data_IF_769123577026
#
_entry.id   IF_769123577026
#
_cell.length_a   1.000
_cell.length_b   1.000
_cell.length_c   1.000
_cell.angle_alpha   90.00
_cell.angle_beta   90.00
_cell.angle_gamma   90.00
#
_symmetry.space_group_name_H-M   'P 1'
#
loop_
_entity.id
_entity.type
_entity.pdbx_description
1 polymer ?
#
# COMPACT_ATOMS: atom_id res chain seq x y z
N UNK A 1 2.24 25.02 1.93
CA UNK A 1 2.86 23.66 2.65
C UNK A 1 2.17 22.65 1.49
N UNK A 2 2.46 21.45 1.77
CA UNK A 2 1.77 20.22 1.65
C UNK A 2 0.83 20.11 2.25
N UNK A 3 -0.49 19.97 1.47
CA UNK A 3 -1.96 19.85 2.94
C UNK A 3 -1.96 18.50 2.31
N UNK A 4 -2.53 18.22 4.41
CA UNK A 4 -3.04 17.26 4.68
C UNK A 4 -4.56 17.56 4.50
N UNK A 5 -5.18 16.64 3.11
CA UNK A 5 -6.73 16.89 2.70
C UNK A 5 -7.67 16.87 4.30
N UNK A 6 -9.20 17.33 4.05
CA UNK A 6 -9.81 16.74 5.38
C UNK A 6 -10.02 15.37 5.98
N UNK A 7 -10.63 15.32 6.92
CA UNK A 7 -10.44 14.25 7.41
C UNK A 7 -12.19 13.70 7.26
N UNK A 8 -12.24 12.29 6.77
CA UNK A 8 -13.44 12.49 6.52
C UNK A 8 -13.94 10.96 7.38
N UNK A 9 -14.91 11.05 7.78
CA UNK A 9 -15.38 10.12 9.00
C UNK A 9 -16.38 8.83 8.14
N UNK A 10 -15.58 7.94 8.15
CA UNK A 10 -16.78 6.33 7.72
C UNK A 10 -17.19 6.24 9.05
N UNK A 11 -18.00 6.40 9.16
CA UNK A 11 -19.34 6.03 10.93
C UNK A 11 -18.97 4.27 10.57
N UNK A 12 -17.87 3.93 11.36
CA UNK A 12 -17.70 1.94 11.32
C UNK A 12 -17.37 1.90 12.59
N UNK A 13 -18.45 2.07 13.26
CA UNK A 13 -18.38 2.02 15.18
C UNK A 13 -18.14 0.53 15.32
N UNK A 14 -16.76 0.70 15.45
CA UNK A 14 -15.97 -0.58 16.71
C UNK A 14 -14.70 -0.83 16.60
N UNK A 15 -14.17 -1.24 17.89
CA UNK A 15 -12.69 -1.81 18.14
C UNK A 15 -11.63 -2.87 17.10
N UNK A 16 -12.58 -3.13 16.74
CA UNK A 16 -12.55 -4.49 15.62
C UNK A 16 -12.13 -4.66 13.97
N UNK A 17 -12.48 -3.20 13.76
CA UNK A 17 -12.83 -3.36 11.80
C UNK A 17 -11.52 -3.36 11.49
N UNK A 18 -11.49 -4.76 10.91
CA UNK A 18 -10.56 -4.66 9.58
C UNK A 18 -11.07 -3.91 8.80
N UNK A 19 -10.28 -2.86 7.93
CA UNK A 19 -10.62 -2.20 7.04
C UNK A 19 -9.32 -2.48 6.14
N UNK A 20 -9.63 -3.03 4.54
CA UNK A 20 -8.88 -3.19 3.63
C UNK A 20 -9.58 -2.00 2.37
N UNK A 21 -8.85 -1.19 2.31
CA UNK A 21 -8.20 -0.05 0.86
C UNK A 21 -8.11 -1.47 -0.85
N UNK A 22 -8.74 -0.72 -1.71
CA UNK A 22 -8.16 -1.20 -3.20
C UNK A 22 -9.09 0.24 -3.95
N UNK A 23 -7.34 0.54 -4.25
CA UNK A 23 -8.33 1.53 -5.91
C UNK A 23 -8.93 1.37 -6.71
N UNK A 24 -9.78 2.41 -6.76
CA UNK A 24 -10.62 1.80 -8.04
C UNK A 24 -10.18 2.93 -9.27
N UNK A 25 -9.89 3.78 -9.23
CA UNK A 25 -9.62 4.80 -9.93
C UNK A 25 -8.77 6.06 -9.27
N UNK A 26 -8.55 7.03 -9.97
CA UNK A 26 -7.84 8.10 -9.21
C UNK A 26 -8.35 9.19 -8.49
N UNK A 27 -10.17 8.79 -8.52
CA UNK A 27 -11.07 9.46 -8.33
C UNK A 27 -12.12 8.59 -6.86
N UNK A 28 -11.82 7.36 -7.19
CA UNK A 28 -12.57 6.39 -6.23
C UNK A 28 -11.58 4.97 -5.67
N UNK A 29 -12.16 4.47 -4.96
CA UNK A 29 -11.89 2.99 -4.40
C UNK A 29 -12.73 2.47 -3.01
N UNK A 30 -12.73 1.07 -3.18
CA UNK A 30 -13.29 0.14 -2.35
C UNK A 30 -13.14 0.49 -0.83
N UNK A 31 -13.47 -0.31 -0.28
CA UNK A 31 -13.35 -0.29 1.27
C UNK A 31 -14.32 -1.21 2.11
N UNK A 32 -13.56 -2.55 1.89
CA UNK A 32 -14.16 -3.96 2.49
C UNK A 32 -13.78 -3.59 4.04
N UNK A 33 -14.99 -3.90 4.33
CA UNK A 33 -14.92 -3.84 6.16
C UNK A 33 -15.54 -4.87 6.94
N UNK A 34 -15.30 -5.49 7.82
CA UNK A 34 -16.17 -5.88 9.31
C UNK A 34 -16.98 -5.23 9.50
N UNK A 35 -18.49 -5.04 9.79
CA UNK A 35 -19.47 -4.37 10.01
C UNK A 35 -19.97 -4.77 11.57
N UNK A 36 -19.79 -4.29 12.45
CA UNK A 36 -19.91 -4.34 14.25
C UNK A 36 -21.42 -4.08 14.23
N UNK A 37 -22.03 -3.25 13.78
CA UNK A 37 -23.30 -2.92 14.45
C UNK A 37 -24.29 -3.85 13.58
N UNK A 38 -23.61 -4.42 12.63
CA UNK A 38 -24.70 -5.48 11.88
C UNK A 38 -24.15 -6.84 11.85
N UNK A 39 -23.76 -7.10 13.37
CA UNK A 39 -23.26 -9.04 13.36
C UNK A 39 -22.12 -9.50 13.33
N UNK A 40 -20.93 -8.03 12.56
CA UNK A 40 -20.05 -8.56 12.33
C UNK A 40 -19.75 -8.99 11.05
N UNK A 41 -20.65 -8.58 9.67
CA UNK A 41 -20.67 -8.98 8.81
C UNK A 41 -19.53 -8.66 7.75
N UNK A 42 -19.32 -8.95 6.77
CA UNK A 42 -18.70 -8.22 5.73
C UNK A 42 -19.06 -7.73 5.27
N UNK A 43 -18.87 -6.45 4.95
CA UNK A 43 -19.67 -5.12 3.87
C UNK A 43 -18.24 -4.85 3.04
N UNK A 44 -18.95 -4.41 2.24
CA UNK A 44 -18.04 -3.28 0.64
C UNK A 44 -19.20 -2.24 0.78
N UNK A 45 -18.39 -1.06 0.14
CA UNK A 45 -18.81 0.03 -0.35
C UNK A 45 -17.50 0.72 -1.28
N UNK A 46 -18.24 1.35 -2.56
CA UNK A 46 -17.61 2.29 -3.50
C UNK A 46 -17.31 4.00 -2.50
N UNK A 47 -16.37 4.34 -2.33
CA UNK A 47 -15.40 5.51 -1.79
C UNK A 47 -15.43 6.82 -3.29
N UNK A 48 -16.47 7.61 -3.35
CA UNK A 48 -15.71 8.77 -4.23
C UNK A 48 -15.05 9.65 -3.56
N UNK A 49 -13.66 10.22 -3.90
CA UNK A 49 -13.14 11.65 -4.05
C UNK A 49 -13.52 12.69 -4.74
N UNK A 50 -13.76 13.94 -4.21
CA UNK A 50 -14.27 14.89 -5.43
C UNK A 50 -13.43 15.93 -4.34
N UNK A 51 -12.72 16.80 -5.02
CA UNK A 51 -11.48 18.15 -4.39
C UNK A 51 -11.17 17.13 -3.59
N UNK A 52 -11.38 18.26 -2.16
CA UNK A 52 -10.80 17.61 -1.19
C UNK A 52 -11.94 16.92 -0.10
N UNK A 53 -13.19 16.02 -0.64
CA UNK A 53 -14.35 15.51 0.15
C UNK A 53 -14.37 13.95 -0.36
N UNK A 54 -14.59 13.12 0.49
CA UNK A 54 -14.62 11.80 0.51
C UNK A 54 -16.07 11.67 0.28
N UNK A 55 -17.19 11.16 -0.07
CA UNK A 55 -18.25 10.93 -0.06
C UNK A 55 -18.40 8.99 -0.10
N UNK A 56 -19.47 8.16 0.40
CA UNK A 56 -19.18 6.75 0.47
C UNK A 56 -20.50 6.39 0.03
N UNK A 57 -20.76 5.73 -1.10
CA UNK A 57 -21.83 4.92 -1.54
C UNK A 57 -22.60 3.82 -0.40
N UNK A 58 -23.88 3.19 -0.89
CA UNK A 58 -24.16 2.28 -0.33
C UNK A 58 -23.55 1.39 0.41
N UNK A 59 -23.40 0.66 1.50
CA UNK A 59 -22.59 -0.94 1.65
C UNK A 59 -23.22 -1.70 1.35
N UNK A 60 -22.35 -2.47 0.44
CA UNK A 60 -23.46 -4.01 0.64
C UNK A 60 -22.50 -5.07 1.23
N UNK A 61 -22.83 -6.31 1.77
CA UNK A 61 -22.82 -7.68 2.45
C UNK A 61 -22.44 -8.65 1.40
N UNK A 62 -20.94 -8.65 1.58
CA UNK A 62 -20.17 -10.09 0.73
C UNK A 62 -20.25 -10.96 1.57
N UNK A 63 -20.62 -10.92 3.08
CA UNK A 63 -20.52 -12.24 3.76
C UNK A 63 -21.61 -12.09 4.56
N UNK A 64 -22.47 -12.70 5.36
CA UNK A 64 -23.89 -12.48 5.75
C UNK A 64 -23.30 -13.40 7.20
N UNK A 65 -22.57 -13.51 7.81
CA UNK A 65 -21.76 -14.04 8.78
C UNK A 65 -21.07 -13.24 9.33
N UNK A 66 -20.79 -13.13 11.27
CA UNK A 66 -19.10 -12.78 11.44
C UNK A 66 -17.95 -13.20 10.74
N UNK A 67 -17.25 -12.11 10.19
CA UNK A 67 -15.68 -12.11 9.03
C UNK A 67 -14.67 -12.11 10.33
N UNK A 68 -13.46 -12.40 9.56
CA UNK A 68 -12.28 -11.69 10.57
C UNK A 68 -11.41 -11.93 9.35
N UNK A 69 -10.59 -10.89 8.85
CA UNK A 69 -9.34 -10.59 8.48
C UNK A 69 -9.92 -10.65 6.66
N UNK A 70 -10.73 -9.22 6.39
CA UNK A 70 -10.76 -9.04 5.24
C UNK A 70 -9.64 -8.77 4.41
N UNK A 71 -9.94 -9.36 3.06
CA UNK A 71 -8.67 -8.57 1.96
C UNK A 71 -9.48 -8.32 0.88
N UNK A 72 -9.31 -7.39 0.16
CA UNK A 72 -9.94 -6.83 -1.48
C UNK A 72 -8.58 -6.58 -2.36
N UNK A 73 -8.99 -7.07 -3.68
CA UNK A 73 -8.77 -7.03 -4.65
C UNK A 73 -9.53 -6.15 -5.98
N UNK A 74 -9.40 -5.46 -6.48
CA UNK A 74 -9.69 -4.52 -7.76
C UNK A 74 -8.89 -5.44 -9.01
N UNK A 75 -10.19 -6.23 -9.67
CA UNK A 75 -9.76 -6.89 -10.79
C UNK A 75 -9.50 -6.13 -11.68
N UNK A 76 -10.80 -5.29 -12.23
CA UNK A 76 -10.86 -4.46 -13.48
C UNK A 76 -11.85 -3.05 -12.82
N UNK A 77 -12.45 -2.26 -13.77
CA UNK A 77 -13.12 -1.07 -12.90
C UNK A 77 -14.96 -1.69 -12.82
N UNK A 78 -14.81 -3.03 -13.20
CA UNK A 78 -16.43 -3.79 -12.90
C UNK A 78 -16.24 -5.12 -11.77
N UNK A 79 -15.21 -5.00 -11.97
CA UNK A 79 -14.66 -6.75 -10.80
C UNK A 79 -14.06 -6.40 -9.51
N UNK A 80 -14.25 -7.23 -8.91
CA UNK A 80 -13.68 -7.13 -7.61
C UNK A 80 -13.46 -8.42 -6.94
N UNK A 81 -12.57 -8.80 -6.27
CA UNK A 81 -12.71 -9.87 -4.98
C UNK A 81 -12.48 -9.29 -3.88
N UNK A 82 -13.33 -10.62 -3.21
CA UNK A 82 -13.25 -10.51 -1.69
C UNK A 82 -12.97 -11.57 -1.36
N UNK A 83 -11.75 -11.57 0.09
CA UNK A 83 -12.06 -12.41 1.19
C UNK A 83 -12.00 -12.64 2.54
N UNK A 84 -12.12 -13.65 3.06
CA UNK A 84 -12.23 -13.08 4.83
C UNK A 84 -11.71 -14.85 5.65
N UNK A 85 -11.74 -14.54 6.58
CA UNK A 85 -11.89 -15.67 7.72
C UNK A 85 -13.77 -15.55 7.81
N UNK A 86 -14.02 -17.07 8.27
CA UNK A 86 -15.25 -17.03 9.16
C UNK A 86 -14.62 -16.73 10.58
N UNK A 87 -15.22 -15.79 11.22
CA UNK A 87 -14.99 -15.42 12.87
C UNK A 87 -15.20 -16.18 13.91
N UNK A 88 -15.56 -17.25 13.61
CA UNK A 88 -15.81 -18.15 14.95
C UNK A 88 -15.18 -20.15 14.12
N UNK A 89 -14.80 -19.76 13.19
CA UNK A 89 -14.27 -21.16 12.58
C UNK A 89 -12.94 -20.82 11.79
N UNK A 90 -12.40 -19.24 11.42
CA UNK A 90 -11.66 -19.14 10.65
C UNK A 90 -10.89 -20.31 9.28
N UNK A 91 -12.46 -20.56 8.98
CA UNK A 91 -12.04 -21.19 7.43
C UNK A 91 -11.87 -20.03 6.66
N UNK A 92 -11.24 -19.90 5.64
CA UNK A 92 -11.05 -18.85 4.63
C UNK A 92 -12.33 -19.08 3.74
N UNK A 93 -12.60 -17.98 2.99
CA UNK A 93 -13.68 -17.80 1.96
C UNK A 93 -13.30 -17.01 1.28
N UNK A 94 -13.72 -17.11 -0.05
CA UNK A 94 -13.55 -15.88 -1.17
C UNK A 94 -14.41 -15.85 -1.97
N UNK A 95 -14.87 -14.36 -2.36
CA UNK A 95 -16.20 -14.06 -3.09
C UNK A 95 -15.79 -13.49 -4.70
N UNK A 96 -16.33 -13.98 -5.79
CA UNK A 96 -16.12 -12.62 -6.78
C UNK A 96 -17.68 -11.79 -6.85
N UNK A 97 -17.15 -10.41 -7.00
CA UNK A 97 -18.62 -9.43 -6.81
C UNK A 97 -18.08 -8.53 -8.59
N UNK A 98 -19.69 -7.93 -9.07
CA UNK A 98 -19.32 -6.83 -9.98
C UNK A 98 -19.91 -5.90 -9.92
N UNK A 99 -19.70 -4.54 -10.26
CA UNK A 99 -19.81 -3.42 -9.71
C UNK A 99 -21.08 -3.10 -10.75
N UNK A 100 -22.05 -2.47 -10.59
CA UNK A 100 -22.94 -1.69 -11.55
C UNK A 100 -23.17 -0.25 -10.75
N UNK A 101 -24.32 0.43 -11.51
CA UNK A 101 -25.10 1.66 -10.96
C UNK A 101 -25.24 1.40 -9.83
N UNK A 102 -26.05 0.20 -9.61
CA UNK A 102 -27.02 -0.18 -8.39
C UNK A 102 -26.51 -0.80 -7.29
N UNK A 103 -24.76 -1.02 -7.29
CA UNK A 103 -24.64 -1.18 -6.11
C UNK A 103 -23.49 -2.62 -6.69
N UNK A 104 -22.87 -3.53 -5.63
CA UNK A 104 -22.01 -4.34 -5.80
C UNK A 104 -22.80 -5.99 -5.61
N UNK A 105 -22.43 -6.91 -6.73
CA UNK A 105 -23.45 -8.02 -6.68
C UNK A 105 -22.35 -8.97 -6.78
N UNK A 106 -23.03 -9.94 -5.53
CA UNK A 106 -21.83 -10.93 -5.08
C UNK A 106 -22.60 -12.59 -5.65
N UNK A 107 -21.23 -13.21 -6.24
CA UNK A 107 -21.60 -14.91 -6.65
C UNK A 107 -21.14 -15.86 -5.13
N UNK A 108 -21.36 -16.88 -5.90
CA UNK A 108 -21.26 -17.89 -4.29
C UNK A 108 -20.14 -17.98 -3.94
N UNK A 109 -19.93 -18.03 -2.27
CA UNK A 109 -18.48 -18.17 -1.50
C UNK A 109 -17.99 -19.33 -1.72
N UNK A 110 -16.67 -19.39 -2.16
CA UNK A 110 -16.26 -20.72 -2.39
C UNK A 110 -14.86 -20.62 -1.20
N UNK A 111 -14.60 -21.90 -0.36
CA UNK A 111 -14.08 -22.14 0.82
C UNK A 111 -12.68 -22.30 0.01
N UNK A 112 -11.55 -21.79 0.97
CA UNK A 112 -10.11 -21.05 0.78
C UNK A 112 -9.56 -22.90 0.68
N UNK A 113 -9.65 -23.09 2.23
CA UNK A 113 -9.22 -24.26 2.81
C UNK A 113 -9.91 -25.53 3.77
N UNK A 114 -10.08 -26.75 3.35
CA UNK A 114 -10.83 -27.30 4.46
C UNK A 114 -10.67 -27.17 5.78
N UNK A 115 -9.17 -26.68 6.25
CA UNK A 115 -9.00 -26.34 7.47
C UNK A 115 -8.73 -24.97 7.58
N UNK A 116 -9.03 -24.61 9.04
CA UNK A 116 -8.89 -23.05 9.42
C UNK A 116 -7.29 -22.40 9.00
N UNK A 117 -7.48 -21.18 8.45
CA UNK A 117 -6.68 -20.41 8.32
C UNK A 117 -6.15 -19.48 8.71
N UNK A 118 -4.71 -18.54 9.01
CA UNK A 118 -4.55 -17.33 9.40
C UNK A 118 -4.69 -16.26 8.66
N UNK A 119 -3.77 -15.13 8.75
CA UNK A 119 -4.18 -14.20 7.72
C UNK A 119 -4.22 -14.15 6.35
N UNK A 120 -5.04 -13.46 5.37
CA UNK A 120 -5.18 -13.79 4.06
C UNK A 120 -4.63 -12.79 3.53
N UNK A 121 -3.48 -12.79 2.26
CA UNK A 121 -3.63 -12.25 0.99
C UNK A 121 -3.62 -12.43 -0.15
N UNK A 122 -4.22 -10.83 -0.75
CA UNK A 122 -4.58 -11.07 -1.61
C UNK A 122 -4.29 -10.47 -3.00
N UNK A 123 -3.73 -10.59 -4.25
CA UNK A 123 -3.28 -9.54 -5.06
C UNK A 123 -4.23 -10.23 -6.64
N UNK A 124 -4.14 -8.65 -6.96
CA UNK A 124 -4.38 -9.34 -8.53
C UNK A 124 -3.90 -9.28 -9.39
N UNK A 125 -3.74 -10.41 -10.54
CA UNK A 125 -2.85 -10.44 -11.41
C UNK A 125 -3.30 -10.19 -12.88
N UNK A 126 -4.67 -10.02 -13.09
CA UNK A 126 -4.96 -9.60 -14.41
C UNK A 126 -6.77 -8.91 -14.29
N UNK A 127 -7.30 -8.62 -15.30
CA UNK A 127 -9.02 -8.32 -15.04
C UNK A 127 -9.94 -9.36 -14.54
N UNK A 128 -9.68 -10.37 -14.38
CA UNK A 128 -10.36 -11.67 -14.51
C UNK A 128 -9.35 -12.85 -13.41
N UNK A 129 -7.88 -12.55 -13.08
CA UNK A 129 -7.38 -13.34 -12.17
C UNK A 129 -6.40 -12.97 -10.86
N UNK A 130 -6.75 -13.30 -10.07
CA UNK A 130 -6.18 -12.97 -8.35
C UNK A 130 -5.69 -14.02 -8.16
N UNK A 131 -4.40 -13.72 -6.83
CA UNK A 131 -3.47 -14.96 -6.17
C UNK A 131 -4.37 -14.78 -4.97
N UNK A 132 -4.35 -15.97 -3.91
CA UNK A 132 -4.34 -15.40 -2.85
C UNK A 132 -3.53 -16.48 -1.94
N UNK A 133 -2.84 -16.27 -0.87
CA UNK A 133 -1.98 -17.08 0.14
C UNK A 133 -2.32 -16.61 0.98
N UNK A 134 -2.03 -17.89 2.22
CA UNK A 134 -2.71 -18.22 3.61
C UNK A 134 -1.78 -18.62 4.14
N UNK A 135 -1.48 -18.75 5.64
CA UNK A 135 -0.92 -19.69 6.84
C UNK A 135 -1.94 -20.71 6.84
N UNK A 136 -1.54 -21.94 6.80
CA UNK A 136 -2.40 -23.11 7.63
C UNK A 136 -2.32 -22.32 9.31
N UNK A 137 -3.38 -22.99 9.94
CA UNK A 137 -3.49 -22.84 11.56
C UNK A 137 -3.63 -24.65 12.04
N UNK A 138 -3.15 -24.55 13.56
CA UNK A 138 -3.30 -25.86 14.04
C UNK A 138 -1.78 -26.89 13.43
N UNK A 139 -2.73 -28.12 13.50
CA UNK A 139 -1.68 -29.39 13.05
C UNK A 139 -1.39 -29.33 11.80
N UNK A 140 -1.79 -28.69 10.86
CA UNK A 140 -1.89 -29.10 9.11
C UNK A 140 -1.05 -27.74 8.41
N UNK A 141 0.07 -27.64 8.87
CA UNK A 141 0.90 -26.46 8.66
C UNK A 141 1.66 -26.42 7.46
N UNK A 142 1.11 -25.72 7.04
CA UNK A 142 1.25 -25.51 5.39
C UNK A 142 1.38 -23.96 4.83
N UNK A 143 2.22 -23.52 4.77
CA UNK A 143 1.54 -22.17 4.00
C UNK A 143 1.48 -22.02 2.36
N UNK A 144 0.00 -21.38 1.95
CA UNK A 144 -0.52 -22.09 0.86
C UNK A 144 -0.75 -20.98 -0.14
N UNK A 145 -0.35 -20.79 -1.13
CA UNK A 145 -1.33 -20.08 -2.10
C UNK A 145 -2.28 -20.80 -3.36
N UNK A 146 -2.85 -20.21 -4.01
CA UNK A 146 -3.98 -20.60 -4.85
C UNK A 146 -4.57 -19.45 -5.87
N UNK A 147 -4.43 -19.75 -7.02
CA UNK A 147 -5.00 -18.65 -8.15
C UNK A 147 -5.99 -19.03 -8.06
N UNK A 148 -7.21 -17.51 -8.23
CA UNK A 148 -8.25 -17.56 -8.33
C UNK A 148 -8.99 -17.28 -9.89
N UNK A 149 -9.54 -17.83 -10.56
CA UNK A 149 -10.01 -17.32 -12.18
C UNK A 149 -11.67 -17.16 -11.42
N UNK A 150 -11.98 -15.99 -12.14
CA UNK A 150 -12.88 -15.03 -12.04
C UNK A 150 -14.01 -14.96 -13.02
N UNK A 151 -14.94 -15.25 -13.07
CA UNK A 151 -15.72 -15.20 -14.87
C UNK A 151 -17.17 -14.39 -14.26
N UNK A 152 -17.45 -13.14 -14.56
CA UNK A 152 -18.62 -12.24 -13.85
C UNK A 152 -18.33 -12.38 -12.38
N UNK A 153 -19.38 -13.00 -11.55
CA UNK A 153 -19.42 -13.36 -9.82
C UNK A 153 -19.09 -14.75 -9.63
N UNK A 154 -19.25 -15.29 -10.93
CA UNK A 154 -18.25 -16.78 -10.78
C UNK A 154 -17.18 -16.92 -10.34
N UNK A 155 -16.08 -17.39 -8.76
CA UNK A 155 -15.09 -17.72 -8.61
C UNK A 155 -14.22 -19.44 -8.69
N UNK A 156 -13.20 -19.91 -9.45
CA UNK A 156 -12.82 -20.85 -9.45
C UNK A 156 -11.09 -21.07 -8.59
N UNK A 157 -11.53 -21.86 -7.77
CA UNK A 157 -9.72 -22.02 -7.29
C UNK A 157 -8.77 -22.83 -7.94
N UNK A 158 -7.60 -22.78 -8.09
CA UNK A 158 -6.57 -23.84 -8.52
C UNK A 158 -6.23 -24.57 -7.65
N UNK A 159 -5.50 -25.61 -7.78
CA UNK A 159 -4.98 -26.93 -6.88
C UNK A 159 -3.70 -26.11 -6.09
N UNK A 160 -4.00 -26.46 -4.37
CA UNK A 160 -3.57 -25.95 -3.54
C UNK A 160 -1.73 -25.89 -4.20
N UNK A 161 -1.31 -24.80 -4.19
CA UNK A 161 0.88 -24.57 -3.75
C UNK A 161 1.32 -24.28 -2.97
N UNK A 162 1.88 -25.19 -2.01
CA UNK A 162 2.73 -25.29 -1.21
C UNK A 162 4.27 -24.40 -1.34
N UNK A 163 4.23 -23.26 -0.60
CA UNK A 163 5.57 -22.63 -0.70
C UNK A 163 6.16 -22.38 0.47
N UNK A 164 6.07 -23.09 1.62
CA UNK A 164 6.81 -23.22 2.65
C UNK A 164 6.21 -24.22 3.38
N UNK A 165 7.70 -25.36 4.45
CA UNK A 165 6.95 -26.39 5.05
C UNK A 165 6.84 -26.13 6.22
N UNK A 166 7.29 -24.89 7.50
CA UNK A 166 7.21 -24.35 8.62
C UNK A 166 6.33 -23.33 8.81
N UNK A 167 5.55 -23.44 9.71
CA UNK A 167 5.19 -21.99 10.29
C UNK A 167 5.62 -20.77 9.75
N UNK A 168 4.37 -20.17 8.97
CA UNK A 168 4.38 -18.80 8.69
C UNK A 168 3.74 -17.93 9.86
N UNK A 169 3.92 -16.59 10.82
CA UNK A 169 3.13 -15.51 10.64
C UNK A 169 2.43 -14.54 10.01
N UNK A 170 2.87 -14.32 9.08
CA UNK A 170 1.85 -13.58 8.22
C UNK A 170 2.66 -13.74 6.55
N UNK A 171 1.59 -13.65 5.63
CA UNK A 171 2.66 -13.65 4.03
C UNK A 171 2.01 -11.99 3.85
N UNK A 172 2.55 -11.52 2.67
CA UNK A 172 2.33 -10.51 1.66
C UNK A 172 2.37 -11.02 0.02
N UNK A 173 1.69 -10.38 -0.47
CA UNK A 173 1.76 -10.44 -2.39
C UNK A 173 1.81 -9.26 -2.89
N UNK A 174 3.10 -8.65 -4.09
CA UNK A 174 2.59 -8.14 -4.83
C UNK A 174 2.93 -8.75 -6.41
N UNK A 175 2.25 -8.64 -7.39
CA UNK A 175 1.83 -8.76 -8.85
C UNK A 175 2.36 -8.23 -9.38
N UNK A 176 4.34 -8.40 -9.69
CA UNK A 176 4.58 -8.34 -10.58
C UNK A 176 4.26 -7.95 -12.01
N UNK A 177 3.98 -9.46 -12.37
CA UNK A 177 3.38 -9.29 -14.02
C UNK A 177 1.79 -9.78 -13.75
N UNK A 178 1.48 -9.97 -15.03
CA UNK A 178 0.21 -11.20 -15.40
C UNK A 178 0.71 -12.49 -14.67
N UNK A 179 2.14 -13.17 -14.51
CA UNK A 179 2.41 -14.38 -14.82
C UNK A 179 3.53 -14.70 -13.09
N UNK A 180 4.24 -13.29 -12.89
CA UNK A 180 5.26 -13.35 -11.99
C UNK A 180 4.25 -12.69 -10.86
N UNK A 181 4.37 -13.24 -9.17
CA UNK A 181 4.18 -12.58 -8.03
C UNK A 181 5.35 -12.75 -6.89
N UNK A 182 5.96 -11.40 -6.21
CA UNK A 182 6.23 -11.80 -4.77
C UNK A 182 5.54 -12.31 -4.08
N UNK A 183 5.94 -13.78 -3.52
CA UNK A 183 5.69 -14.06 -2.19
C UNK A 183 6.47 -13.39 -0.70
N UNK A 184 6.26 -12.13 0.26
CA UNK A 184 6.82 -12.25 1.08
C UNK A 184 6.56 -12.75 2.23
N UNK A 185 7.16 -13.47 3.04
CA UNK A 185 6.64 -13.86 4.53
C UNK A 185 7.29 -13.87 5.63
N UNK A 186 6.77 -14.02 7.15
CA UNK A 186 7.69 -14.33 8.13
C UNK A 186 7.40 -15.70 8.69
N UNK A 187 8.48 -16.59 8.75
CA UNK A 187 8.82 -17.28 9.84
C UNK A 187 8.06 -17.34 11.14
N UNK A 188 7.50 -18.13 11.90
CA UNK A 188 6.66 -18.16 13.11
C UNK A 188 7.70 -17.94 14.34
N UNK A 189 8.59 -19.19 13.78
CA UNK A 189 9.50 -19.59 15.03
C UNK A 189 11.23 -18.45 15.21
N UNK A 190 11.71 -19.01 13.99
CA UNK A 190 12.42 -17.80 13.72
C UNK A 190 12.68 -16.37 13.83
N UNK A 191 11.09 -15.96 13.11
CA UNK A 191 10.70 -14.65 12.99
C UNK A 191 11.64 -14.12 11.67
N UNK A 192 12.30 -15.16 10.72
CA UNK A 192 13.00 -14.55 9.78
C UNK A 192 12.34 -14.47 8.31
N UNK A 193 13.11 -12.96 7.93
CA UNK A 193 12.08 -12.41 6.81
C UNK A 193 12.27 -13.22 5.73
N UNK A 194 11.34 -14.03 4.79
CA UNK A 194 11.98 -14.67 3.61
C UNK A 194 10.83 -14.02 2.73
N UNK A 195 11.64 -14.22 1.22
CA UNK A 195 10.30 -14.22 -0.19
C UNK A 195 10.77 -15.11 -1.28
N UNK A 196 9.99 -15.19 -2.14
CA UNK A 196 10.26 -15.87 -3.15
C UNK A 196 9.57 -15.37 -4.48
N UNK A 197 9.84 -15.49 -5.22
CA UNK A 197 9.00 -15.38 -6.74
C UNK A 197 8.56 -16.32 -7.25
N UNK A 198 6.93 -16.29 -7.57
CA UNK A 198 5.74 -17.55 -7.84
C UNK A 198 5.55 -17.10 -8.84
N UNK A 199 5.73 -18.36 -10.18
CA UNK A 199 5.32 -17.83 -11.28
C UNK A 199 3.91 -18.77 -11.88
N UNK A 200 2.84 -18.14 -12.16
CA UNK A 200 1.70 -18.72 -12.98
C UNK A 200 1.49 -19.37 -14.02
N UNK A 201 1.20 -20.43 -13.74
CA UNK A 201 1.72 -21.30 -14.86
C UNK A 201 0.36 -22.09 -14.83
N UNK A 202 -0.42 -21.70 -15.97
CA UNK A 202 -2.04 -22.04 -16.26
C UNK A 202 -2.83 -21.32 -14.98
N UNK A 203 -3.66 -22.57 -14.06
CA UNK A 203 -3.89 -22.40 -13.17
C UNK A 203 -3.21 -22.50 -11.94
N UNK A 204 -1.99 -22.85 -11.70
CA UNK A 204 -1.01 -23.78 -10.56
C UNK A 204 -0.03 -22.22 -10.50
N UNK A 205 0.75 -22.59 -9.13
CA UNK A 205 2.03 -22.12 -8.68
C UNK A 205 3.57 -22.85 -8.95
N UNK A 206 4.51 -22.09 -9.56
CA UNK A 206 5.55 -22.79 -9.26
C UNK A 206 6.27 -21.83 -8.78
N UNK A 207 6.90 -22.04 -7.19
CA UNK A 207 7.89 -21.19 -6.87
C UNK A 207 9.32 -21.48 -6.87
N UNK A 208 10.40 -20.43 -7.05
CA UNK A 208 11.52 -20.28 -7.30
C UNK A 208 12.36 -20.48 -5.70
N UNK A 209 13.66 -19.96 -5.41
CA UNK A 209 14.36 -20.13 -4.79
C UNK A 209 13.77 -19.27 -3.41
N UNK A 210 13.57 -19.52 -2.27
CA UNK A 210 13.96 -18.07 -1.08
C UNK A 210 14.80 -17.75 -0.61
N UNK A 211 14.92 -16.24 -0.52
CA UNK A 211 15.71 -15.36 -0.22
C UNK A 211 15.58 -14.61 1.31
N UNK A 212 16.37 -14.22 2.13
CA UNK A 212 16.42 -13.74 3.34
C UNK A 212 16.36 -12.25 2.61
N UNK A 213 15.08 -11.81 2.93
CA UNK A 213 15.04 -10.20 3.31
C UNK A 213 15.48 -9.73 4.46
N UNK A 214 15.33 -10.42 5.05
CA UNK A 214 15.50 -10.99 6.91
C UNK A 214 16.31 -11.68 7.43
N UNK A 215 17.33 -12.03 8.10
CA UNK A 215 17.36 -12.83 9.21
C UNK A 215 17.64 -12.33 10.73
N UNK A 216 17.18 -11.26 10.92
CA UNK A 216 16.36 -10.59 12.06
C UNK A 216 14.96 -10.80 12.51
N UNK A 217 14.48 -11.08 13.41
CA UNK A 217 13.31 -11.32 13.45
C UNK A 217 12.50 -10.38 13.30
N UNK A 218 11.50 -10.29 12.17
CA UNK A 218 10.45 -9.50 11.54
C UNK A 218 9.29 -9.27 12.53
N UNK A 219 9.01 -7.87 12.42
CA UNK A 219 7.57 -7.81 13.65
C UNK A 219 5.92 -7.60 12.12
N UNK A 220 6.45 -7.08 11.60
CA UNK A 220 5.84 -6.87 10.39
C UNK A 220 7.01 -6.77 8.96
N UNK A 221 5.84 -7.09 7.29
CA UNK A 221 6.15 -6.62 6.19
C UNK A 221 5.10 -6.14 5.55
N UNK A 222 5.26 -5.19 4.61
CA UNK A 222 4.22 -4.76 3.78
C UNK A 222 5.03 -4.88 2.49
N UNK A 223 4.02 -5.13 1.55
CA UNK A 223 5.01 -5.10 0.14
C UNK A 223 4.02 -4.44 -0.99
N UNK A 224 4.84 -3.46 -2.26
CA UNK A 224 4.16 -3.66 -3.61
C UNK A 224 5.15 -3.45 -4.44
N UNK A 225 4.40 -3.58 -5.51
CA UNK A 225 5.08 -3.16 -7.03
C UNK A 225 5.74 -2.15 -7.37
N UNK A 226 6.94 -2.36 -7.71
CA UNK A 226 7.29 -0.53 -8.52
C UNK A 226 7.81 -1.33 -9.74
N UNK A 227 7.79 -2.75 -10.54
CA UNK A 227 7.42 -2.51 -11.97
C UNK A 227 7.29 -4.60 -11.92
N UNK A 228 8.07 -4.73 -13.45
CA UNK A 228 7.56 -6.33 -13.68
C UNK A 228 8.81 -7.23 -13.45
N UNK A 229 9.90 -6.29 -12.66
CA UNK A 229 10.88 -6.91 -11.90
C UNK A 229 11.38 -6.13 -10.57
N UNK A 230 11.27 -5.46 -10.20
CA UNK A 230 11.18 -4.62 -8.84
C UNK A 230 10.35 -4.12 -7.88
N UNK A 231 10.36 -4.45 -6.87
CA UNK A 231 9.33 -4.36 -5.58
C UNK A 231 9.73 -3.60 -4.74
N UNK A 232 9.44 -2.65 -3.55
CA UNK A 232 9.31 -2.24 -2.26
C UNK A 232 9.12 -3.40 -0.93
N UNK A 233 9.60 -3.44 0.01
CA UNK A 233 9.28 -4.16 1.08
C UNK A 233 9.53 -2.49 2.09
N UNK A 234 8.16 -2.18 2.85
CA UNK A 234 8.33 -1.89 4.42
C UNK A 234 8.25 -2.68 5.38
N UNK A 235 9.48 -2.69 6.45
CA UNK A 235 9.78 -3.82 6.97
C UNK A 235 9.61 -3.13 8.32
N UNK A 236 8.96 -3.66 9.59
CA UNK A 236 9.84 -3.17 10.99
C UNK A 236 10.21 -4.42 12.02
N UNK A 237 10.96 -4.01 12.67
CA UNK A 237 11.70 -5.22 13.36
C UNK A 237 11.14 -4.53 14.89
N UNK A 238 10.94 -6.04 15.38
CA UNK A 238 10.45 -6.06 16.72
C UNK A 238 11.24 -5.43 17.99
N UNK A 239 10.48 -4.90 19.14
CA UNK A 239 11.49 -3.95 20.34
C UNK A 239 12.36 -4.99 20.70
N UNK A 240 12.54 -6.09 20.81
CA UNK A 240 13.46 -6.89 21.19
C UNK A 240 14.80 -7.17 20.46
N UNK A 241 14.87 -6.34 19.46
CA UNK A 241 15.86 -7.44 18.32
C UNK A 241 16.56 -5.96 17.95
N UNK A 242 15.95 -4.71 17.42
CA UNK A 242 16.74 -3.83 16.79
C UNK A 242 15.90 -2.48 17.62
N UNK A 243 15.10 -2.19 18.32
CA UNK A 243 14.53 -1.23 19.42
C UNK A 243 13.64 -0.47 18.19
N UNK A 244 12.44 -1.51 17.84
CA UNK A 244 11.46 -1.22 16.77
C UNK A 244 12.21 -0.30 15.93
N UNK A 245 13.61 -0.51 15.19
CA UNK A 245 13.94 -0.63 13.74
C UNK A 245 12.63 -0.49 12.32
N UNK A 246 12.72 0.72 11.82
CA UNK A 246 11.51 0.42 10.44
C UNK A 246 12.82 1.10 9.15
N UNK A 247 12.45 -0.36 8.32
CA UNK A 247 13.02 -0.02 6.85
C UNK A 247 12.50 -0.48 5.85
N UNK A 248 12.81 0.66 4.62
CA UNK A 248 12.81 0.52 3.53
C UNK A 248 13.51 -0.37 3.00
N UNK A 249 13.06 -2.01 2.05
CA UNK A 249 14.57 -2.50 1.24
C UNK A 249 13.56 -2.80 -0.39
N UNK A 250 14.77 -2.15 -1.31
CA UNK A 250 14.47 -2.55 -2.54
C UNK A 250 14.78 -3.98 -3.19
N UNK A 251 13.35 -4.96 -3.46
CA UNK A 251 14.06 -5.78 -4.61
C UNK A 251 14.00 -5.60 -5.89
N UNK A 252 15.23 -6.53 -6.52
CA UNK A 252 14.99 -6.89 -7.91
C UNK A 252 14.70 -8.49 -8.15
N UNK A 253 14.06 -8.48 -9.52
CA UNK A 253 14.19 -10.02 -9.68
C UNK A 253 15.06 -10.24 -11.07
N UNK A 254 15.92 -11.28 -10.80
CA UNK A 254 16.86 -11.54 -11.63
C UNK A 254 16.39 -13.26 -12.19
N UNK A 255 15.88 -13.28 -13.03
CA UNK A 255 15.16 -14.73 -13.43
C UNK A 255 14.22 -15.06 -12.19
N UNK A 256 14.46 -16.27 -11.33
CA UNK A 256 13.85 -16.69 -10.31
C UNK A 256 13.77 -16.30 -9.10
N UNK A 257 15.02 -15.45 -8.74
CA UNK A 257 15.58 -15.33 -7.65
C UNK A 257 15.81 -13.49 -7.46
N UNK A 258 15.90 -13.21 -6.83
CA UNK A 258 15.59 -11.91 -5.80
C UNK A 258 16.99 -11.35 -5.44
N UNK A 259 17.62 -10.28 -5.74
CA UNK A 259 18.49 -9.48 -5.50
C UNK A 259 17.98 -8.42 -4.56
N UNK A 260 18.26 -7.89 -3.22
CA UNK A 260 18.05 -6.70 -2.39
C UNK A 260 19.30 -5.58 -2.39
N UNK A 261 18.61 -4.87 -2.42
CA UNK A 261 19.41 -3.44 -1.86
C UNK A 261 19.92 -3.33 -0.16
N UNK A 262 20.64 -2.77 0.27
CA UNK A 262 20.48 -2.33 1.55
C UNK A 262 19.98 -1.86 2.23
N UNK A 263 19.00 -1.87 3.21
CA UNK A 263 18.39 -1.67 3.93
C UNK A 263 18.19 -0.08 4.63
N UNK A 264 17.31 0.70 4.26
CA UNK A 264 17.33 2.10 4.03
C UNK A 264 16.24 2.08 5.28
N UNK A 265 17.13 2.94 6.72
CA UNK A 265 16.48 3.49 7.77
C UNK A 265 15.61 4.32 7.73
N UNK A 266 14.27 4.79 7.69
CA UNK A 266 13.44 5.52 7.99
C UNK A 266 13.04 6.12 8.92
N UNK A 267 12.66 5.14 10.20
CA UNK A 267 12.70 5.61 11.63
C UNK A 267 13.44 4.60 12.42
N UNK A 268 13.62 4.91 13.15
CA UNK A 268 14.36 4.50 14.58
C UNK A 268 13.82 4.57 16.17
N UNK A 269 12.52 4.92 15.90
CA UNK A 269 12.17 4.50 17.53
C UNK A 269 10.80 4.01 17.62
N UNK A 270 10.24 2.91 16.37
CA UNK A 270 9.21 2.64 16.55
C UNK A 270 8.15 1.91 17.54
N UNK A 271 6.86 1.83 16.96
CA UNK A 271 6.21 0.66 17.84
C UNK A 271 5.64 -0.34 17.52
N UNK A 272 5.58 -1.74 17.76
CA UNK A 272 4.91 -2.86 16.93
C UNK A 272 3.22 -2.64 16.69
N UNK A 273 2.87 -1.98 15.94
CA UNK A 273 2.47 -1.58 14.86
C UNK A 273 2.61 -1.79 13.21
N UNK A 274 1.97 -2.12 12.31
CA UNK A 274 1.42 -2.29 10.77
C UNK A 274 2.45 -1.13 10.16
N UNK A 275 3.26 -1.43 9.19
CA UNK A 275 3.40 -0.21 8.53
C UNK A 275 2.20 -0.62 7.23
N UNK A 276 1.98 0.46 6.28
CA UNK A 276 1.13 0.02 5.20
C UNK A 276 2.30 0.97 4.08
N UNK A 277 2.51 0.09 2.89
CA UNK A 277 3.18 0.37 1.37
C UNK A 277 1.81 0.73 0.46
N UNK A 278 2.41 1.86 -0.53
CA UNK A 278 1.85 1.84 -1.41
C UNK A 278 2.63 2.39 -2.49
N UNK A 279 2.82 2.03 -3.87
CA UNK A 279 3.86 2.31 -5.04
C UNK A 279 3.08 3.85 -5.30
N UNK A 280 3.63 5.05 -5.55
CA UNK A 280 3.23 6.02 -6.32
C UNK A 280 3.33 6.28 -7.55
N UNK A 281 4.60 5.79 -8.02
CA UNK A 281 5.19 5.25 -9.27
C UNK A 281 6.47 4.32 -8.90
N UNK A 282 7.22 3.86 -10.44
CA UNK A 282 8.16 3.02 -9.76
C UNK A 282 9.60 3.46 -9.53
N UNK A 283 9.28 4.55 -9.21
CA UNK A 283 10.13 5.39 -8.33
C UNK A 283 9.86 6.00 -7.03
N UNK A 284 8.76 5.98 -6.24
CA UNK A 284 8.52 6.34 -5.40
C UNK A 284 7.47 5.98 -4.90
N UNK A 285 7.13 5.43 -3.09
CA UNK A 285 6.12 4.85 -2.25
C UNK A 285 6.00 5.86 -1.43
N UNK A 286 4.64 5.74 -0.99
CA UNK A 286 4.07 6.21 0.00
C UNK A 286 3.99 4.66 0.93
N UNK A 287 4.03 5.53 2.45
CA UNK A 287 3.83 4.69 3.68
C UNK A 287 3.23 5.11 4.70
N UNK A 288 1.76 4.67 5.56
CA UNK A 288 1.38 4.92 6.34
C UNK A 288 2.24 4.63 7.34
N UNK A 289 1.61 5.00 9.06
CA UNK A 289 2.27 4.37 10.31
C UNK A 289 1.74 4.66 11.42
N UNK A 290 1.48 4.58 12.26
CA UNK A 290 1.57 4.96 13.26
C UNK A 290 2.88 5.24 14.35
N UNK A 291 2.80 6.76 14.57
CA UNK A 291 3.93 7.38 15.01
C UNK A 291 4.17 6.98 16.33
N UNK A 292 5.95 6.88 16.85
CA UNK A 292 6.20 6.10 18.35
C UNK A 292 5.73 7.15 19.38
N UNK A 293 5.06 6.77 20.58
CA UNK A 293 4.96 7.70 22.06
C UNK A 293 3.87 8.17 22.04
N UNK A 294 3.18 8.87 20.86
CA UNK A 294 2.13 10.38 21.16
C UNK A 294 0.93 9.35 19.71
N UNK A 295 1.45 8.18 19.32
CA UNK A 295 0.15 7.77 18.88
C UNK A 295 -0.66 8.70 17.46
N UNK A 296 0.29 9.15 16.66
CA UNK A 296 -0.26 10.15 15.75
C UNK A 296 -0.43 9.13 14.49
N UNK A 297 -0.69 9.43 13.52
CA UNK A 297 -0.63 8.81 12.20
C UNK A 297 -0.04 9.83 11.40
N UNK A 298 1.22 8.98 11.17
CA UNK A 298 2.20 9.73 10.23
C UNK A 298 2.12 9.07 8.48
N UNK A 299 2.40 9.83 7.66
CA UNK A 299 2.44 9.82 6.16
C UNK A 299 4.24 9.64 5.76
N UNK A 300 4.72 9.20 5.14
CA UNK A 300 6.53 9.01 4.15
C UNK A 300 6.00 9.13 3.19
N UNK A 301 6.69 9.70 2.34
CA UNK A 301 6.80 9.58 0.70
C UNK A 301 8.24 9.31 0.59
N UNK A 302 8.56 8.15 -0.18
CA UNK A 302 9.94 7.53 -0.06
C UNK A 302 10.48 7.79 -1.70
N UNK A 303 11.63 8.66 -2.12
CA UNK A 303 12.00 8.13 -3.27
C UNK A 303 12.97 7.54 -3.44
N UNK A 304 13.01 6.92 -4.62
CA UNK A 304 13.81 5.45 -5.06
C UNK A 304 14.58 6.10 -6.15
N UNK A 305 16.34 6.08 -6.13
CA UNK A 305 16.88 6.71 -7.21
C UNK A 305 18.19 5.21 -7.12
N UNK A 306 18.72 4.85 -8.46
CA UNK A 306 19.02 3.75 -8.14
C UNK A 306 19.09 2.21 -7.40
N UNK A 307 18.34 2.24 -7.08
CA UNK A 307 17.65 1.18 -5.84
C UNK A 307 17.94 1.51 -4.69
N UNK A 308 18.33 3.12 -4.25
CA UNK A 308 18.06 3.43 -3.04
C UNK A 308 16.71 4.28 -2.47
N UNK A 309 16.51 4.40 -1.14
CA UNK A 309 15.78 5.67 -0.67
C UNK A 309 16.26 6.69 -0.57
N UNK A 310 16.35 7.30 -1.08
CA UNK A 310 17.38 9.06 -0.81
C UNK A 310 16.73 9.65 -0.12
N UNK A 311 15.02 9.85 -0.02
CA UNK A 311 14.34 11.13 0.27
C UNK A 311 12.78 10.60 1.32
N UNK A 312 12.82 11.10 2.40
CA UNK A 312 11.26 11.20 2.95
C UNK A 312 10.67 12.56 2.48
N UNK A 313 9.43 12.74 1.92
CA UNK A 313 8.63 13.70 2.73
C UNK A 313 7.98 13.40 3.68
N UNK A 314 7.77 13.97 4.70
CA UNK A 314 6.91 13.53 6.11
C UNK A 314 5.66 14.03 6.41
N UNK A 315 4.83 13.91 7.00
CA UNK A 315 3.53 14.48 7.51
C UNK A 315 2.61 13.88 8.65
N UNK A 316 2.08 14.57 9.65
CA UNK A 316 0.92 13.76 10.36
C UNK A 316 -0.14 13.91 9.22
N UNK A 317 -0.84 12.90 9.79
CA UNK A 317 -2.80 12.99 9.05
C UNK A 317 -2.94 12.31 10.29
N UNK A 318 -2.86 12.27 12.06
CA UNK A 318 -3.93 12.23 12.93
C UNK A 318 -2.46 13.38 13.89
N UNK A 319 -2.93 14.05 14.66
CA UNK A 319 -2.12 14.32 15.93
C UNK A 319 -2.57 13.89 17.43
N UNK A 320 -4.24 13.88 17.47
CA UNK A 320 -4.59 13.44 18.72
C UNK A 320 -4.58 11.93 19.73
N UNK A 321 -5.00 10.69 18.43
CA UNK A 321 -4.74 9.60 18.92
C UNK A 321 -4.64 8.34 17.77
N UNK A 322 -4.21 8.74 16.44
CA UNK A 322 -4.05 7.11 15.56
C UNK A 322 -3.89 5.63 16.27
N UNK A 323 -4.37 5.06 16.14
CA UNK A 323 -4.37 3.79 16.84
C UNK A 323 -4.53 2.79 15.69
N UNK A 324 -3.23 2.76 15.12
CA UNK A 324 -3.30 1.06 13.77
C UNK A 324 -3.99 2.04 12.43
N UNK A 325 -2.90 1.66 11.90
CA UNK A 325 -3.06 1.91 10.37
C UNK A 325 -3.51 0.19 9.66
N UNK A 326 -4.96 0.50 9.24
CA UNK A 326 -5.01 -0.63 8.44
C UNK A 326 -4.98 -0.97 7.18
N UNK A 327 -4.81 0.12 6.09
CA UNK A 327 -4.66 -0.02 4.67
C UNK A 327 -4.57 1.23 4.38
N UNK A 328 -3.33 1.34 2.92
CA UNK A 328 -3.35 2.44 2.34
C UNK A 328 -4.00 2.36 0.66
N UNK A 329 -4.68 3.08 0.35
CA UNK A 329 -4.94 2.98 -0.98
C UNK A 329 -4.22 4.13 -2.08
N UNK A 330 -3.25 3.96 -2.78
CA UNK A 330 -2.92 5.21 -3.74
C UNK A 330 -3.71 5.17 -4.82
N UNK A 331 -4.38 6.30 -4.83
CA UNK A 331 -5.16 7.00 -5.66
C UNK A 331 -4.73 7.55 -6.97
N UNK A 332 -3.51 8.14 -7.18
CA UNK A 332 -2.40 8.94 -8.48
C UNK A 332 -1.12 9.21 -7.34
N UNK A 333 0.17 9.41 -8.18
CA UNK A 333 1.00 9.71 -7.68
C UNK A 333 1.10 10.61 -6.51
N UNK A 334 0.26 11.38 -6.22
CA UNK A 334 -0.30 12.34 -5.35
C UNK A 334 -0.93 12.53 -4.40
N UNK A 335 -1.69 11.27 -4.75
CA UNK A 335 -3.18 11.29 -3.72
C UNK A 335 -2.82 10.02 -3.30
N UNK A 336 -3.32 9.82 -2.02
CA UNK A 336 -3.50 8.74 -1.38
C UNK A 336 -4.42 8.30 -0.52
N UNK A 337 -5.09 7.49 -0.11
CA UNK A 337 -6.18 7.48 0.88
C UNK A 337 -5.56 6.43 2.04
N UNK A 338 -5.48 6.94 3.69
CA UNK A 338 -5.03 5.85 4.91
C UNK A 338 -6.41 5.82 5.66
N UNK A 339 -6.66 4.51 6.06
CA UNK A 339 -7.37 3.73 7.25
C UNK A 339 -6.89 3.79 8.13
N UNK A 340 -7.58 4.30 9.09
CA UNK A 340 -7.16 4.08 10.47
C UNK A 340 -8.07 4.12 11.53
N UNK A 341 -7.91 3.87 13.22
CA UNK A 341 -8.31 4.42 14.02
C UNK A 341 -8.22 4.99 14.81
N UNK A 342 -8.94 5.96 15.60
CA UNK A 342 -8.55 6.88 17.14
C UNK A 342 -8.82 6.32 18.30
N UNK A 343 -8.07 6.43 19.21
CA UNK A 343 -8.09 5.96 20.90
C UNK A 343 -9.19 6.80 21.81
N UNK A 344 -9.40 8.44 21.04
CA UNK A 344 -9.79 9.49 21.77
C UNK A 344 -11.37 9.27 21.77
N UNK A 345 -11.83 8.29 20.89
CA UNK A 345 -13.24 7.70 20.05
C UNK A 345 -13.33 6.43 20.63
N UNK A 346 -12.61 5.68 21.76
CA UNK A 346 -12.37 4.21 22.15
C UNK A 346 -13.74 3.94 23.04
N UNK A 347 -14.72 3.51 21.91
CA UNK A 347 -15.25 2.09 21.29
C UNK A 347 -14.95 3.31 19.87
N UNK A 348 -14.40 3.36 19.01
CA UNK A 348 -14.36 4.52 17.93
C UNK A 348 -14.11 4.18 16.18
N UNK A 349 -14.90 4.88 15.47
CA UNK A 349 -15.10 4.81 14.16
C UNK A 349 -13.64 4.26 13.25
N UNK A 350 -13.24 3.57 12.29
CA UNK A 350 -12.60 3.58 11.70
C UNK A 350 -12.63 4.87 10.35
N UNK A 351 -11.47 5.56 10.59
CA UNK A 351 -11.54 6.83 9.69
C UNK A 351 -10.55 6.45 8.37
N UNK A 352 -11.02 7.20 7.19
CA UNK A 352 -10.32 7.52 6.12
C UNK A 352 -9.82 9.05 6.07
N UNK A 353 -8.26 8.98 5.88
CA UNK A 353 -7.95 10.33 5.14
C UNK A 353 -7.12 10.59 3.71
N UNK A 354 -7.66 11.42 3.34
CA UNK A 354 -6.44 11.99 2.00
C UNK A 354 -5.70 12.03 2.33
N UNK A 355 -4.35 11.81 1.75
CA UNK A 355 -2.93 12.37 1.72
C UNK A 355 -2.92 13.24 0.94
N UNK A 356 -2.26 14.10 0.80
CA UNK A 356 -1.74 14.88 -0.35
C UNK A 356 -0.31 15.40 -0.57
N UNK A 357 0.59 14.82 -0.62
CA UNK A 357 2.21 15.03 -0.37
C UNK A 357 2.74 16.09 -0.96
N UNK A 358 1.68 16.25 -2.13
CA UNK A 358 2.73 17.96 -2.94
C UNK A 358 1.64 18.59 -2.57
N UNK A 359 2.22 20.25 -2.75
CA UNK A 359 1.13 21.30 -2.75
C UNK A 359 0.78 21.22 -3.77
N UNK A 360 -0.33 21.35 -4.04
CA UNK A 360 -1.20 21.58 -5.45
C UNK A 360 -1.56 23.21 -6.09
N UNK A 361 -0.51 23.86 -5.44
CA UNK A 361 -0.77 25.36 -5.92
C UNK A 361 0.47 26.06 -6.34
N UNK A 362 1.24 24.69 -6.50
CA UNK A 362 2.94 24.74 -7.08
C UNK A 362 2.60 23.78 -8.32
N UNK A 363 2.63 24.75 -9.37
CA UNK A 363 2.80 23.49 -10.95
C UNK A 363 3.70 23.44 -11.39
N UNK A 364 4.70 24.48 -10.92
CA UNK A 364 6.04 24.58 -11.77
C UNK A 364 6.95 25.75 -11.80
N UNK A 365 7.97 25.83 -12.48
CA UNK A 365 8.86 26.72 -12.12
C UNK A 365 8.64 28.01 -13.38
N UNK A 366 8.87 29.30 -12.85
CA UNK A 366 8.60 30.16 -13.80
C UNK A 366 9.58 30.36 -14.81
N UNK A 367 9.94 30.73 -15.82
CA UNK A 367 10.89 30.35 -16.67
C UNK A 367 11.75 32.00 -16.76
N UNK A 368 11.08 32.85 -16.24
CA UNK A 368 11.75 34.46 -16.09
C UNK A 368 11.34 34.72 -14.60
N UNK A 369 11.77 35.97 -14.07
CA UNK A 369 11.22 36.93 -13.17
C UNK A 369 10.14 37.78 -13.92
N UNK A 370 9.31 37.69 -12.58
CA UNK A 370 7.75 38.54 -12.93
C UNK A 370 7.33 39.34 -11.59
N UNK A 371 6.43 39.57 -11.71
CA UNK A 371 5.69 40.35 -10.56
C UNK A 371 4.25 40.12 -10.25
N UNK A 372 3.26 40.50 -9.58
CA UNK A 372 1.95 39.98 -9.41
C UNK A 372 0.94 41.09 -10.63
N UNK A 373 0.63 39.86 -11.31
CA UNK A 373 -0.56 40.27 -12.17
C UNK A 373 0.54 39.98 -13.70
N UNK A 374 1.50 39.74 -13.93
CA UNK A 374 1.99 39.43 -14.99
C UNK A 374 1.37 37.75 -15.99
N UNK A 375 2.03 37.99 -16.75
CA UNK A 375 1.59 36.43 -17.61
C UNK A 375 3.07 35.84 -17.79
N UNK A 376 3.72 34.90 -17.51
CA UNK A 376 4.74 34.64 -16.94
C UNK A 376 4.57 32.76 -17.40
N UNK A 377 5.69 32.42 -18.29
CA UNK A 377 5.63 30.75 -19.06
C UNK A 377 5.56 30.08 -17.66
N UNK A 378 5.29 29.27 -17.54
CA UNK A 378 5.94 28.27 -16.28
C UNK A 378 6.29 26.99 -17.02
N UNK A 379 7.23 26.32 -16.76
CA UNK A 379 7.62 25.25 -16.58
C UNK A 379 7.11 23.49 -16.05
N UNK A 380 5.79 23.15 -15.91
CA UNK A 380 5.29 22.27 -15.68
C UNK A 380 6.08 20.98 -14.42
N UNK A 381 5.75 20.61 -13.89
CA UNK A 381 6.29 19.39 -13.10
C UNK A 381 5.58 17.84 -13.64
N UNK A 382 5.70 18.28 -15.22
CA UNK A 382 5.50 17.25 -15.81
C UNK A 382 6.76 15.96 -16.42
N UNK A 383 6.42 14.42 -16.32
CA UNK A 383 7.66 13.64 -16.53
C UNK A 383 8.39 14.23 -17.82
N UNK A 384 9.76 14.56 -17.09
CA UNK A 384 10.90 14.60 -18.40
C UNK A 384 10.88 16.05 -18.43
N UNK A 385 10.08 17.06 -17.66
CA UNK A 385 10.64 18.47 -17.75
C UNK A 385 11.48 18.77 -17.31
N UNK A 386 12.29 19.28 -18.25
CA UNK A 386 13.55 20.29 -17.75
C UNK A 386 13.53 22.06 -17.44
N UNK A 387 13.94 22.23 -16.73
CA UNK A 387 14.16 23.70 -16.03
C UNK A 387 14.91 24.07 -16.43
N UNK A 388 15.24 25.14 -17.53
CA UNK A 388 16.63 25.50 -18.03
C UNK A 388 16.97 27.20 -18.06
N UNK A 389 16.36 27.55 -17.23
CA UNK A 389 16.40 29.20 -16.58
C UNK A 389 17.20 29.23 -15.27
N UNK A 390 18.53 28.63 -15.08
CA UNK A 390 18.85 28.46 -14.02
C UNK A 390 20.74 28.58 -14.25
N UNK A 391 21.36 29.33 -12.98
CA UNK A 391 23.17 29.20 -13.23
C UNK A 391 23.97 28.79 -12.01
N UNK A 392 24.66 28.75 -12.24
CA UNK A 392 25.79 27.50 -11.08
C UNK A 392 25.07 26.66 -10.06
N UNK A 393 24.25 26.00 -11.00
CA UNK A 393 23.61 25.01 -10.13
C UNK A 393 25.00 23.46 -10.28
N UNK A 394 25.22 22.34 -9.45
CA UNK A 394 26.08 22.18 -8.71
C UNK A 394 25.02 20.63 -9.60
N UNK A 395 25.65 19.74 -10.17
CA UNK A 395 24.84 18.76 -11.27
C UNK A 395 24.96 17.60 -10.11
N UNK A 396 23.56 16.54 -10.27
CA UNK A 396 23.84 15.53 -9.59
C UNK A 396 22.73 16.08 -7.93
N UNK A 397 23.07 17.29 -7.76
CA UNK A 397 22.51 18.02 -6.53
C UNK A 397 20.90 18.06 -6.53
N UNK A 398 20.46 17.50 -5.42
CA UNK A 398 18.80 18.55 -5.50
C UNK A 398 18.31 19.85 -4.97
N UNK A 399 17.40 20.32 -6.01
CA UNK A 399 17.02 21.84 -5.35
C UNK A 399 15.67 21.55 -4.97
N UNK A 400 15.38 22.70 -4.35
CA UNK A 400 14.11 23.66 -3.54
C UNK A 400 13.72 24.92 -3.98
N UNK A 401 12.59 25.24 -4.18
CA UNK A 401 12.23 26.24 -4.17
C UNK A 401 11.53 26.78 -3.44
N UNK A 402 11.47 28.16 -2.97
CA UNK A 402 10.91 28.71 -1.97
C UNK A 402 10.04 29.78 -2.15
N UNK A 403 9.20 30.58 -1.31
CA UNK A 403 8.37 31.49 -1.49
C UNK A 403 9.08 33.05 -1.48
N UNK A 404 9.89 32.60 -1.52
CA UNK A 404 10.55 34.04 -1.92
C UNK A 404 11.34 33.94 -3.62
N UNK A 405 10.97 33.29 -3.99
CA UNK A 405 11.59 32.40 -5.37
C UNK A 405 12.71 31.96 -5.28
N UNK A 406 13.50 31.86 -4.49
CA UNK A 406 14.86 31.59 -4.63
C UNK A 406 15.31 29.83 -4.61
N UNK A 407 16.10 29.54 -5.66
CA UNK A 407 16.54 27.76 -5.87
C UNK A 407 17.65 27.48 -5.28
N UNK A 408 17.48 26.56 -3.75
CA UNK A 408 18.45 26.00 -3.03
C UNK A 408 18.43 24.66 -2.98
N UNK A 409 19.42 24.16 -2.33
CA UNK A 409 19.85 23.14 -2.14
C UNK A 409 19.43 22.22 -0.28
N UNK A 410 18.48 23.81 -0.29
CA UNK A 410 17.82 23.14 1.23
C UNK A 410 16.95 22.62 1.37
N UNK A 411 16.59 22.01 2.39
CA UNK A 411 15.65 20.85 2.14
C UNK A 411 13.91 21.43 2.82
N UNK A 412 14.26 22.75 3.45
CA UNK A 412 12.77 23.69 4.11
C UNK A 412 11.96 24.27 2.78
N UNK A 413 12.38 23.99 1.49
CA UNK A 413 11.76 24.56 0.49
C UNK A 413 10.61 23.58 -0.49
N UNK A 414 10.07 23.64 -1.59
CA UNK A 414 9.53 22.56 -2.55
C UNK A 414 10.60 22.02 -3.86
N UNK A 415 10.48 20.79 -3.40
CA UNK A 415 11.73 20.26 -4.06
C UNK A 415 11.22 20.13 -5.66
N UNK A 416 12.12 20.66 -6.04
CA UNK A 416 12.34 21.32 -8.03
C UNK A 416 12.37 19.67 -8.55
N UNK A 417 13.54 18.91 -7.94
CA UNK A 417 14.05 18.07 -9.04
C UNK A 417 15.51 17.68 -9.01
N UNK A 418 16.37 17.40 -9.79
CA UNK A 418 17.90 17.00 -9.12
C UNK A 418 18.35 17.90 -10.69
N UNK A 419 19.47 18.28 -10.55
CA UNK A 419 20.38 18.96 -11.59
C UNK A 419 20.67 18.03 -12.77
N UNK A 420 20.75 18.48 -13.63
CA UNK A 420 21.21 17.51 -14.38
C UNK A 420 22.84 18.40 -15.23
N UNK A 421 22.33 19.36 -15.47
CA UNK A 421 23.60 20.51 -15.71
C UNK A 421 23.53 21.74 -14.54
N UNK A 422 24.58 22.38 -15.05
CA UNK A 422 24.80 23.53 -14.23
C UNK A 422 23.59 24.49 -14.15
N UNK A 423 23.06 24.13 -15.48
CA UNK A 423 21.90 25.49 -15.98
C UNK A 423 20.21 24.72 -16.18
N UNK A 424 20.46 23.31 -15.86
CA UNK A 424 19.30 22.36 -15.87
C UNK A 424 18.99 21.81 -14.98
N UNK A 425 17.19 21.71 -14.68
CA UNK A 425 17.04 20.71 -13.55
C UNK A 425 16.02 19.55 -14.52
N UNK A 426 16.29 18.89 -14.22
CA UNK A 426 15.22 17.85 -14.13
C UNK A 426 13.99 17.75 -13.01
N UNK A 427 12.81 17.94 -13.24
CA UNK A 427 11.74 18.21 -13.12
C UNK A 427 11.10 17.19 -12.42
N UNK A 428 10.95 16.98 -11.13
CA UNK A 428 9.57 16.15 -10.43
C UNK A 428 8.63 16.04 -11.26
N UNK A 429 7.88 14.63 -11.79
CA UNK A 429 6.86 14.99 -12.27
C UNK A 429 6.04 14.65 -11.16
N UNK A 430 4.83 15.36 -11.16
CA UNK A 430 3.49 16.03 -10.00
C UNK A 430 2.21 15.59 -10.96
#
# INVERSE_FOLDING_TARGET
PAGVGPIVWISIPDNSVQVELATLNENQFLVAYKDPVDGDFGKVLVATVAGDTISFGSPETFFPYAVRDVAIAKLSDTHLVVACRIGGDLRGIVRAGEMSESGIDFGRSVQLNVNPIGAIALTPISADRCIVAFPGIGTTTVATARVADVSGTSLSLGPEAFFHPDKIALVRLAALSTDRVLVAFQELLSGDGLAAIAEVVGNTLVFGPKTFYSQDPVFTVDCVPLGSNSFALAIAYGSAVRGDFRVIRVGHVVGDSIRYSEEFPYRTTATDYPIRIGALSPNAVALAEDYPYSLMGSWTVGEIYGGRVERFLEGIFETNSSIRVKSLAVLSPNKFAVAYNDESNYPGPGIIRLVRPYDSSIIGIAREDGTAGETIAVTLFAKGAISDSHEGLQPGMHYYGHPDGSVTTSADGVRLGVSVSPAEILLDPR
#
